data_IF_641713691554
#
_entry.id   IF_641713691554
#
_cell.length_a   1.000
_cell.length_b   1.000
_cell.length_c   1.000
_cell.angle_alpha   90.00
_cell.angle_beta   90.00
_cell.angle_gamma   90.00
#
_symmetry.space_group_name_H-M   'P 1'
#
loop_
_entity.id
_entity.type
_entity.pdbx_description
1 polymer ?
#
# COMPACT_ATOMS: atom_id res chain seq x y z
N UNK A 1 -67.29 -1.98 -57.68
CA UNK A 1 -66.79 -3.03 -56.48
C UNK A 1 -65.01 -3.72 -56.86
N UNK A 2 -64.76 -4.05 -55.72
CA UNK A 2 -63.47 -2.73 -55.19
C UNK A 2 -62.81 -4.37 -55.42
N UNK A 3 -61.42 -3.61 -56.04
CA UNK A 3 -59.90 -3.64 -56.08
C UNK A 3 -59.68 -3.38 -55.16
N UNK A 4 -58.98 -5.22 -54.94
CA UNK A 4 -57.85 -4.96 -53.81
C UNK A 4 -56.78 -4.72 -54.07
N UNK A 5 -55.78 -3.85 -53.36
CA UNK A 5 -54.27 -3.82 -53.53
C UNK A 5 -53.57 -4.75 -52.50
N UNK A 6 -52.84 -5.67 -52.62
CA UNK A 6 -52.01 -6.01 -51.70
C UNK A 6 -50.81 -5.20 -51.47
N UNK A 7 -50.89 -4.97 -50.07
CA UNK A 7 -49.70 -3.91 -49.45
C UNK A 7 -49.05 -5.52 -48.49
N UNK A 8 -47.94 -5.90 -49.11
CA UNK A 8 -46.21 -6.59 -48.98
C UNK A 8 -45.75 -5.84 -48.00
N UNK A 9 -46.41 -6.26 -46.61
CA UNK A 9 -45.63 -5.41 -45.48
C UNK A 9 -44.05 -6.40 -45.24
N UNK A 10 -43.29 -5.54 -45.98
CA UNK A 10 -41.84 -6.18 -45.58
C UNK A 10 -40.76 -5.67 -44.39
N UNK A 11 -40.74 -6.34 -43.35
CA UNK A 11 -40.34 -5.90 -42.20
C UNK A 11 -38.80 -5.83 -42.48
N UNK A 12 -38.59 -5.05 -42.35
CA UNK A 12 -37.20 -4.75 -42.43
C UNK A 12 -36.23 -4.91 -41.04
N UNK A 13 -35.54 -5.92 -40.56
CA UNK A 13 -35.01 -6.27 -39.48
C UNK A 13 -33.29 -5.29 -39.32
N UNK A 14 -33.57 -4.05 -39.14
CA UNK A 14 -32.82 -2.97 -38.83
C UNK A 14 -31.53 -3.78 -37.59
N UNK A 15 -30.45 -4.80 -38.42
CA UNK A 15 -29.80 -5.36 -37.29
C UNK A 15 -28.65 -3.73 -37.02
N UNK A 16 -29.44 -3.31 -35.66
CA UNK A 16 -28.47 -2.76 -34.76
C UNK A 16 -26.86 -3.01 -34.47
N UNK A 17 -26.01 -2.47 -35.37
CA UNK A 17 -24.73 -2.68 -34.60
C UNK A 17 -24.70 -2.13 -33.42
N UNK A 18 -24.94 -2.63 -32.90
CA UNK A 18 -24.39 -2.20 -30.79
C UNK A 18 -22.85 -1.86 -31.47
N UNK A 19 -22.28 -0.84 -31.54
CA UNK A 19 -20.86 -0.40 -30.86
C UNK A 19 -20.25 -1.19 -29.98
N UNK A 20 -19.54 -2.15 -29.98
CA UNK A 20 -18.89 -2.76 -28.53
C UNK A 20 -18.21 -1.62 -28.42
N UNK A 21 -18.80 -0.65 -27.67
CA UNK A 21 -17.21 0.10 -26.75
C UNK A 21 -17.63 0.07 -25.55
N UNK A 22 -16.84 -1.10 -25.16
CA UNK A 22 -16.68 -1.75 -24.13
C UNK A 22 -15.65 -2.39 -23.86
N UNK A 23 -14.00 -1.42 -24.10
CA UNK A 23 -13.02 -1.60 -23.88
C UNK A 23 -13.15 -0.87 -22.28
N UNK A 24 -13.01 -1.24 -21.57
CA UNK A 24 -12.61 -1.11 -20.24
C UNK A 24 -11.76 0.51 -20.26
N UNK A 25 -12.27 1.68 -20.33
CA UNK A 25 -11.25 2.91 -20.58
C UNK A 25 -10.79 2.50 -19.25
N UNK A 26 -9.55 2.37 -19.38
CA UNK A 26 -8.76 2.34 -17.88
C UNK A 26 -8.82 3.25 -17.11
N UNK A 27 -8.68 3.18 -16.21
CA UNK A 27 -8.86 4.51 -15.05
C UNK A 27 -7.54 5.57 -15.23
N UNK A 28 -8.20 6.61 -15.66
CA UNK A 28 -6.59 7.88 -15.67
C UNK A 28 -5.95 8.07 -14.54
N UNK A 29 -4.61 8.36 -15.30
CA UNK A 29 -3.78 8.96 -13.19
C UNK A 29 -4.89 9.57 -12.56
N UNK A 30 -4.85 9.84 -11.46
CA UNK A 30 -5.51 10.14 -10.45
C UNK A 30 -5.17 11.97 -10.78
N UNK A 31 -6.40 13.09 -10.58
CA UNK A 31 -6.10 14.23 -10.32
C UNK A 31 -6.57 14.76 -9.13
N UNK A 32 -6.72 14.07 -8.16
CA UNK A 32 -6.62 14.47 -7.16
C UNK A 32 -6.48 13.43 -5.71
N UNK A 33 -6.11 13.60 -4.48
CA UNK A 33 -6.19 13.17 -3.44
C UNK A 33 -5.71 12.11 -3.51
N UNK A 34 -4.68 11.17 -4.42
CA UNK A 34 -4.00 10.45 -3.95
C UNK A 34 -2.49 10.30 -3.51
N UNK A 35 -2.32 8.86 -2.83
CA UNK A 35 -0.72 9.02 -2.31
C UNK A 35 -0.27 7.54 -2.29
N UNK A 36 0.57 7.61 -2.30
CA UNK A 36 1.97 6.42 -2.79
C UNK A 36 2.52 5.76 -1.29
N UNK A 37 2.92 4.72 -0.96
CA UNK A 37 4.09 4.56 0.16
C UNK A 37 4.59 4.16 -0.37
N UNK A 38 6.32 4.42 -0.36
CA UNK A 38 7.28 3.73 -1.07
C UNK A 38 8.37 3.56 -0.15
N UNK A 39 8.74 1.84 -0.37
CA UNK A 39 9.91 1.84 0.26
C UNK A 39 10.95 1.55 -0.29
N UNK A 40 12.44 1.81 0.18
CA UNK A 40 13.50 1.94 -0.27
C UNK A 40 13.99 1.01 0.81
N UNK A 41 14.99 -0.02 -0.22
CA UNK A 41 15.54 -1.10 0.10
C UNK A 41 17.30 -0.89 -0.42
N UNK A 42 18.31 -1.49 0.34
CA UNK A 42 19.56 -2.16 0.48
C UNK A 42 19.24 -3.82 0.74
N UNK A 43 19.64 -4.23 -0.60
CA UNK A 43 19.59 -5.60 -0.43
C UNK A 43 17.86 -6.19 -0.20
N UNK A 44 18.17 -7.28 1.32
CA UNK A 44 16.69 -7.70 1.54
C UNK A 44 16.31 -6.75 2.62
N UNK A 45 16.84 -5.69 3.08
CA UNK A 45 16.97 -4.54 3.85
C UNK A 45 16.06 -3.32 3.84
N UNK A 46 14.98 -3.30 4.78
CA UNK A 46 14.54 -1.99 3.94
C UNK A 46 14.72 -0.58 5.00
N UNK A 47 15.66 0.40 4.10
CA UNK A 47 16.19 0.91 4.63
C UNK A 47 15.32 2.45 5.35
N UNK A 48 14.59 2.81 4.16
CA UNK A 48 13.66 3.71 4.08
C UNK A 48 12.09 3.72 3.81
N UNK A 49 11.26 4.49 4.51
CA UNK A 49 9.79 4.58 3.85
C UNK A 49 9.50 6.00 3.67
N UNK A 50 8.85 6.16 2.53
CA UNK A 50 8.03 7.59 2.54
C UNK A 50 7.19 7.66 1.93
N UNK A 51 6.20 8.92 1.89
CA UNK A 51 4.67 8.93 1.17
C UNK A 51 5.22 10.17 0.61
N UNK A 52 4.06 9.73 -0.86
CA UNK A 52 4.06 10.71 -1.60
C UNK A 52 2.27 11.18 -1.47
N UNK A 53 2.40 12.22 -1.64
CA UNK A 53 0.85 12.80 -2.22
C UNK A 53 0.13 13.86 -3.06
N UNK A 54 -0.35 13.56 -3.82
CA UNK A 54 -1.23 14.27 -4.92
C UNK A 54 -2.22 15.56 -3.84
N UNK A 55 -1.36 16.56 -3.91
CA UNK A 55 -2.09 18.25 -3.48
C UNK A 55 -2.90 18.35 -4.59
N UNK A 56 -4.55 18.27 -4.51
CA UNK A 56 -5.22 19.50 -5.73
C UNK A 56 -5.22 20.60 -4.51
N UNK A 57 -4.66 21.54 -5.77
CA UNK A 57 -4.44 22.94 -5.82
C UNK A 57 -5.25 23.51 -7.34
N UNK A 58 -5.56 24.25 -7.59
CA UNK A 58 -7.00 24.16 -8.74
C UNK A 58 -5.65 25.62 -9.31
N UNK A 59 -4.61 25.84 -8.86
CA UNK A 59 -3.56 27.09 -9.29
C UNK A 59 -2.50 26.55 -9.78
N UNK A 60 -2.45 25.46 -10.07
CA UNK A 60 -0.60 25.32 -10.68
C UNK A 60 -0.77 25.07 -12.05
N UNK A 61 -0.84 26.63 -12.98
CA UNK A 61 -0.58 26.36 -14.41
C UNK A 61 1.30 26.53 -14.37
N UNK A 62 1.68 26.01 -15.25
CA UNK A 62 3.03 25.51 -15.47
C UNK A 62 3.16 25.45 -17.06
N UNK A 63 3.00 26.62 -17.88
CA UNK A 63 3.62 26.97 -19.60
C UNK A 63 1.85 26.61 -19.70
N UNK A 64 0.73 27.15 -18.71
CA UNK A 64 -0.74 26.99 -19.52
C UNK A 64 -0.84 25.37 -19.40
N UNK A 65 -0.19 24.42 -19.00
CA UNK A 65 -0.76 23.29 -18.81
C UNK A 65 -1.06 23.21 -17.21
N UNK A 66 -2.40 22.15 -16.70
CA UNK A 66 -2.45 22.16 -15.28
C UNK A 66 -1.81 20.97 -14.69
N UNK A 67 -1.23 21.01 -13.71
CA UNK A 67 -0.52 20.42 -12.82
C UNK A 67 -1.02 20.14 -11.55
N UNK A 68 -0.95 18.69 -10.66
CA UNK A 68 -1.25 18.14 -9.75
C UNK A 68 -0.06 18.09 -8.85
N UNK A 69 -0.02 19.42 -7.86
CA UNK A 69 1.60 19.17 -6.84
C UNK A 69 1.24 17.90 -6.59
N UNK A 70 2.81 17.24 -6.79
CA UNK A 70 3.32 16.60 -5.43
C UNK A 70 4.03 16.82 -3.70
N UNK A 71 3.77 16.42 -2.68
CA UNK A 71 4.57 16.33 -1.68
C UNK A 71 4.36 15.46 -1.14
N UNK A 72 5.83 15.75 -0.19
CA UNK A 72 6.30 14.77 0.59
C UNK A 72 5.45 14.46 2.15
N UNK A 73 4.79 13.32 2.90
CA UNK A 73 4.46 13.38 3.96
C UNK A 73 5.02 12.96 4.89
N UNK A 74 5.64 13.41 6.16
CA UNK A 74 4.32 14.22 6.74
C UNK A 74 5.18 16.18 6.77
N UNK A 75 5.95 16.09 5.93
CA UNK A 75 6.89 17.24 5.96
C UNK A 75 5.62 18.27 5.14
N UNK A 76 4.91 18.04 3.95
CA UNK A 76 4.80 18.98 3.17
C UNK A 76 5.55 19.38 2.41
N UNK A 77 6.70 18.92 1.97
CA UNK A 77 7.61 19.61 1.09
C UNK A 77 7.27 18.82 -0.06
N UNK A 78 7.10 20.47 -1.11
CA UNK A 78 7.29 20.27 -2.44
C UNK A 78 8.46 19.46 -3.04
N UNK A 79 7.48 18.27 -3.85
CA UNK A 79 8.20 17.41 -4.31
C UNK A 79 8.39 17.66 -5.71
N UNK A 80 7.41 17.84 -6.83
CA UNK A 80 7.83 18.07 -7.80
C UNK A 80 5.91 18.44 -8.14
N UNK A 81 5.58 18.02 -9.84
CA UNK A 81 3.94 18.32 -9.96
C UNK A 81 3.96 17.15 -10.82
N UNK A 82 2.60 16.76 -11.21
CA UNK A 82 2.41 15.95 -12.40
C UNK A 82 1.14 15.65 -13.29
N UNK A 83 0.79 15.53 -14.47
CA UNK A 83 0.20 15.69 -15.10
C UNK A 83 0.05 14.52 -15.98
N UNK A 84 -1.58 14.46 -15.99
CA UNK A 84 -2.03 13.37 -17.28
C UNK A 84 -2.70 14.34 -18.37
N UNK A 85 -1.69 13.65 -19.66
CA UNK A 85 -2.70 14.56 -20.68
C UNK A 85 -3.91 13.98 -21.31
N UNK A 86 -4.50 13.08 -20.97
CA UNK A 86 -5.61 12.20 -21.50
C UNK A 86 -5.22 11.38 -22.52
N UNK A 87 -4.26 11.46 -23.18
CA UNK A 87 -3.48 10.68 -24.47
C UNK A 87 -2.88 9.35 -23.61
N UNK A 88 -2.63 8.39 -22.31
CA UNK A 88 -1.95 7.68 -21.77
C UNK A 88 -0.88 8.05 -21.34
N UNK A 89 -0.10 9.34 -21.76
CA UNK A 89 0.74 9.99 -21.14
C UNK A 89 0.73 10.43 -19.83
N UNK A 90 2.08 10.28 -18.72
CA UNK A 90 1.90 11.06 -17.67
C UNK A 90 3.31 11.96 -17.57
N UNK A 91 2.86 12.87 -17.10
CA UNK A 91 4.32 14.17 -17.67
C UNK A 91 4.88 14.54 -15.48
N UNK A 92 5.84 14.46 -15.56
CA UNK A 92 6.38 14.94 -14.24
C UNK A 92 7.17 16.62 -14.73
N UNK A 93 6.89 17.01 -13.71
CA UNK A 93 7.40 18.79 -13.77
C UNK A 93 8.21 18.73 -12.40
N UNK A 94 9.62 18.79 -12.57
CA UNK A 94 10.90 18.87 -11.51
C UNK A 94 10.38 19.65 -10.67
N UNK A 95 11.50 20.12 -9.89
CA UNK A 95 11.96 21.27 -8.99
C UNK A 95 12.76 22.43 -9.62
N UNK A 96 13.70 21.82 -10.48
CA UNK A 96 14.38 22.66 -11.48
C UNK A 96 13.82 23.44 -12.51
N UNK A 97 12.03 23.08 -12.77
CA UNK A 97 11.61 23.78 -13.78
C UNK A 97 12.10 23.06 -14.94
N UNK A 98 11.79 21.34 -14.98
CA UNK A 98 12.06 20.94 -16.10
C UNK A 98 10.37 19.92 -15.93
N UNK A 99 9.98 19.64 -17.87
CA UNK A 99 8.87 18.78 -17.80
C UNK A 99 9.48 17.55 -18.38
N UNK A 100 9.31 16.87 -17.96
CA UNK A 100 9.88 15.27 -18.49
C UNK A 100 8.59 14.08 -18.34
N UNK A 101 8.68 13.17 -19.73
CA UNK A 101 7.61 11.99 -19.94
C UNK A 101 8.07 11.07 -18.25
N UNK A 102 7.00 10.42 -17.31
CA UNK A 102 6.77 9.58 -16.63
C UNK A 102 6.49 8.30 -17.32
N UNK A 103 5.96 8.51 -17.78
CA UNK A 103 4.85 7.42 -18.39
C UNK A 103 4.40 7.49 -19.42
N UNK A 104 4.44 6.42 -20.26
CA UNK A 104 3.18 5.98 -21.41
C UNK A 104 2.47 5.30 -21.22
N UNK A 105 1.44 4.67 -21.93
CA UNK A 105 0.28 3.52 -21.93
C UNK A 105 -0.44 3.40 -23.29
N UNK A 106 0.15 4.31 -24.49
CA UNK A 106 -0.01 4.04 -25.40
C UNK A 106 1.21 3.65 -26.22
N UNK A 107 1.49 2.49 -25.76
CA UNK A 107 2.79 1.72 -26.39
C UNK A 107 2.73 0.40 -26.62
N UNK A 108 3.11 -0.30 -27.95
CA UNK A 108 3.14 -1.94 -27.77
C UNK A 108 4.61 -2.40 -27.77
N UNK A 109 4.23 -3.99 -27.56
CA UNK A 109 5.52 -4.93 -27.16
C UNK A 109 6.79 -4.44 -28.21
N UNK A 110 7.87 -4.45 -28.05
CA UNK A 110 8.44 -3.63 -28.75
C UNK A 110 9.15 -2.40 -29.41
N UNK A 111 8.50 -1.74 -28.76
CA UNK A 111 8.70 -0.07 -28.84
C UNK A 111 10.03 0.53 -27.47
N UNK A 112 10.65 1.10 -28.18
CA UNK A 112 11.52 1.98 -27.58
C UNK A 112 10.66 3.39 -26.76
N UNK A 113 11.11 3.94 -25.57
CA UNK A 113 10.58 5.32 -25.25
C UNK A 113 11.61 5.87 -24.79
N UNK A 114 11.69 7.21 -25.28
CA UNK A 114 13.00 7.78 -24.73
C UNK A 114 13.04 9.03 -23.61
N UNK A 115 14.15 8.96 -23.24
CA UNK A 115 14.12 10.01 -21.73
C UNK A 115 12.83 9.94 -21.13
N UNK A 116 12.55 8.76 -20.69
CA UNK A 116 11.97 8.42 -19.34
C UNK A 116 12.56 9.05 -18.10
N UNK A 117 12.17 9.65 -17.61
CA UNK A 117 12.41 10.30 -16.16
C UNK A 117 12.11 9.35 -14.72
N UNK A 118 12.80 9.39 -14.28
CA UNK A 118 13.53 8.28 -13.01
C UNK A 118 13.92 9.13 -11.90
N UNK A 119 13.71 9.16 -10.69
CA UNK A 119 13.79 9.86 -9.29
C UNK A 119 14.16 8.48 -8.05
N UNK A 120 14.88 7.41 -8.18
CA UNK A 120 14.82 6.80 -7.73
C UNK A 120 15.93 6.60 -6.58
N UNK A 121 15.71 6.04 -5.39
CA UNK A 121 17.11 5.93 -4.55
C UNK A 121 18.29 5.86 -4.81
N UNK A 122 18.53 4.18 -5.75
CA UNK A 122 19.59 4.15 -6.21
C UNK A 122 20.66 4.81 -7.75
N UNK A 123 18.73 6.03 -8.59
CA UNK A 123 19.19 5.85 -9.57
C UNK A 123 18.34 6.88 -9.98
N UNK A 124 18.23 8.06 -10.38
CA UNK A 124 17.87 9.37 -10.98
C UNK A 124 18.34 10.08 -12.18
N UNK A 125 17.78 10.44 -13.33
CA UNK A 125 17.87 10.80 -14.51
C UNK A 125 17.09 10.58 -15.59
N UNK A 126 17.28 10.73 -16.89
CA UNK A 126 16.44 10.27 -18.14
C UNK A 126 17.27 9.04 -18.67
N UNK A 127 16.12 7.60 -18.62
CA UNK A 127 16.62 5.94 -19.60
C UNK A 127 15.57 6.07 -20.65
N UNK A 128 16.20 5.66 -21.43
CA UNK A 128 15.59 4.64 -22.93
C UNK A 128 14.75 3.12 -22.09
N UNK A 129 13.40 3.31 -22.47
CA UNK A 129 12.79 2.05 -22.02
C UNK A 129 12.29 1.18 -22.98
N UNK A 130 13.15 -0.24 -23.63
CA UNK A 130 12.10 -1.15 -23.82
C UNK A 130 10.91 -1.38 -23.17
N UNK A 131 9.50 -1.87 -24.35
CA UNK A 131 8.23 -2.24 -23.73
C UNK A 131 8.90 -3.60 -24.07
N UNK A 132 8.35 -4.28 -22.59
CA UNK A 132 8.94 -5.74 -22.86
C UNK A 132 7.72 -6.67 -22.78
N UNK A 133 6.57 -6.14 -22.31
CA UNK A 133 5.25 -6.65 -22.40
C UNK A 133 4.56 -5.87 -22.01
N UNK A 134 3.03 -6.28 -22.59
CA UNK A 134 1.65 -5.29 -22.12
C UNK A 134 0.60 -6.77 -22.41
N UNK A 135 0.20 -6.21 -20.61
CA UNK A 135 -1.00 -7.62 -20.48
C UNK A 135 -2.26 -6.19 -19.76
N UNK A 136 -2.96 -7.00 -19.07
CA UNK A 136 -3.92 -6.55 -18.32
C UNK A 136 -4.00 -6.85 -16.67
N UNK A 137 -3.83 -6.16 -15.77
CA UNK A 137 -3.78 -6.71 -14.30
C UNK A 137 -4.97 -6.16 -13.70
N UNK A 138 -5.22 -7.32 -13.07
CA UNK A 138 -6.84 -7.01 -12.42
C UNK A 138 -6.30 -6.90 -10.76
N UNK A 139 -6.62 -5.77 -10.38
CA UNK A 139 -6.59 -5.72 -8.66
C UNK A 139 -8.02 -4.52 -7.82
N UNK A 140 -8.34 -5.36 -7.05
CA UNK A 140 -9.59 -5.26 -6.72
C UNK A 140 -10.81 -5.46 -7.82
N UNK A 141 -11.08 -6.19 -9.01
CA UNK A 141 -12.15 -6.52 -9.67
C UNK A 141 -12.38 -5.22 -10.99
N UNK A 142 -11.15 -4.57 -10.39
CA UNK A 142 -10.66 -2.85 -11.92
C UNK A 142 -9.56 -3.57 -12.56
N UNK A 143 -9.78 -3.38 -13.91
CA UNK A 143 -8.48 -3.70 -14.93
C UNK A 143 -7.86 -2.69 -15.20
N UNK A 144 -6.91 -2.89 -14.87
CA UNK A 144 -5.60 -1.86 -15.53
C UNK A 144 -4.69 -2.35 -16.57
N UNK A 145 -4.36 -1.24 -17.27
CA UNK A 145 -3.25 -1.36 -18.34
C UNK A 145 -1.55 -1.96 -17.61
N UNK A 146 -1.27 -2.65 -17.81
CA UNK A 146 0.54 -3.22 -17.13
C UNK A 146 1.27 -3.10 -18.30
N UNK A 147 2.11 -2.80 -18.40
CA UNK A 147 3.14 -2.07 -18.99
C UNK A 147 4.92 -2.68 -18.57
N UNK A 148 5.19 -4.16 -19.30
CA UNK A 148 6.57 -4.75 -18.28
C UNK A 148 7.67 -4.06 -19.21
N UNK A 149 8.69 -3.17 -18.32
CA UNK A 149 9.86 -2.46 -19.50
C UNK A 149 11.41 -2.94 -18.90
N UNK A 150 12.39 -2.75 -19.27
CA UNK A 150 13.81 -2.69 -19.35
C UNK A 150 14.44 -1.70 -19.84
N UNK A 151 15.16 -1.24 -19.02
CA UNK A 151 16.34 -0.47 -19.59
C UNK A 151 17.01 -1.09 -21.06
N UNK A 152 17.60 -0.23 -21.84
CA UNK A 152 18.29 -0.78 -22.80
C UNK A 152 19.55 -1.98 -22.34
N UNK A 153 20.16 -1.68 -21.53
CA UNK A 153 21.58 -2.29 -21.07
C UNK A 153 20.79 -3.60 -19.88
N UNK A 154 19.82 -3.40 -19.50
CA UNK A 154 19.08 -4.97 -19.02
C UNK A 154 18.65 -5.62 -20.28
N UNK A 155 18.09 -5.58 -21.19
CA UNK A 155 17.02 -5.97 -21.79
C UNK A 155 15.88 -6.87 -21.59
N UNK A 156 15.21 -7.85 -22.02
CA UNK A 156 14.06 -8.06 -22.10
C UNK A 156 14.49 -9.50 -20.76
N UNK A 157 13.93 -10.29 -20.03
CA UNK A 157 12.28 -9.65 -20.22
C UNK A 157 12.35 -8.51 -18.86
N UNK A 158 11.37 -8.37 -19.02
CA UNK A 158 11.00 -7.01 -18.26
C UNK A 158 11.27 -7.36 -16.70
N UNK A 159 11.74 -6.01 -15.46
CA UNK A 159 12.11 -6.47 -14.50
C UNK A 159 11.50 -5.11 -13.75
N UNK A 160 10.79 -4.30 -14.04
CA UNK A 160 9.97 -3.31 -13.84
C UNK A 160 8.38 -3.48 -14.00
N UNK A 161 7.58 -2.86 -13.97
CA UNK A 161 5.97 -2.52 -14.74
C UNK A 161 5.50 -1.06 -13.83
N UNK A 162 5.02 -0.92 -15.43
CA UNK A 162 4.35 0.63 -15.20
C UNK A 162 2.49 -0.16 -15.25
N UNK A 163 1.63 0.65 -14.08
CA UNK A 163 0.28 0.14 -13.47
C UNK A 163 -0.59 1.43 -14.14
N UNK A 164 -1.12 1.41 -15.19
CA UNK A 164 -2.45 2.50 -15.43
C UNK A 164 -3.52 3.00 -14.43
N UNK A 165 -3.41 4.11 -14.23
CA UNK A 165 -3.88 4.36 -13.06
C UNK A 165 -3.05 4.47 -11.41
N UNK A 166 -1.83 4.06 -11.51
CA UNK A 166 -1.56 3.35 -10.24
C UNK A 166 -0.24 4.00 -10.36
N UNK A 167 0.83 4.15 -11.27
CA UNK A 167 2.24 4.62 -11.50
C UNK A 167 3.13 3.04 -11.41
N UNK A 168 4.34 2.79 -10.90
CA UNK A 168 5.35 1.81 -11.23
C UNK A 168 5.57 1.04 -9.84
N UNK A 169 6.27 -0.20 -10.39
CA UNK A 169 6.99 -0.99 -9.67
C UNK A 169 7.52 -0.38 -8.29
N UNK A 170 8.10 0.61 -8.90
CA UNK A 170 9.11 0.91 -8.00
C UNK A 170 8.76 1.99 -7.18
N UNK A 171 7.59 2.46 -7.40
CA UNK A 171 6.71 4.04 -7.15
C UNK A 171 6.64 4.58 -7.97
N UNK A 172 6.19 6.46 -7.51
CA UNK A 172 5.21 6.98 -8.64
C UNK A 172 6.39 7.56 -9.67
N UNK A 173 7.91 7.59 -9.07
CA UNK A 173 9.16 8.26 -9.88
C UNK A 173 9.63 7.44 -10.39
N UNK A 174 9.79 6.26 -9.38
CA UNK A 174 11.14 5.66 -9.01
C UNK A 174 11.60 4.30 -9.86
N UNK A 175 10.42 3.85 -11.12
CA UNK A 175 10.27 3.08 -12.29
C UNK A 175 11.37 3.40 -13.03
N UNK A 176 12.63 2.19 -13.13
CA UNK A 176 13.69 2.52 -13.76
C UNK A 176 13.16 1.62 -14.96
N UNK A 177 13.29 0.67 -15.13
CA UNK A 177 13.51 -0.77 -15.89
C UNK A 177 14.31 -1.49 -15.76
N UNK A 178 15.08 -1.23 -14.19
CA UNK A 178 16.50 -1.32 -14.08
C UNK A 178 16.54 -2.57 -12.88
N UNK A 179 17.18 -3.82 -13.10
CA UNK A 179 17.14 -4.88 -11.51
C UNK A 179 18.70 -4.07 -11.18
N UNK A 180 18.35 -3.73 -9.45
CA UNK A 180 19.10 -3.72 -8.51
C UNK A 180 19.63 -4.38 -7.25
N UNK A 181 20.83 -4.54 -7.35
CA UNK A 181 20.49 -5.77 -6.18
C UNK A 181 21.03 -5.21 -4.95
N UNK A 182 22.05 -3.55 -5.10
CA UNK A 182 22.07 -2.35 -3.85
C UNK A 182 21.58 -1.81 -4.05
N UNK A 183 20.70 -1.41 -4.09
CA UNK A 183 19.33 -0.52 -3.99
C UNK A 183 18.01 -0.33 -5.10
N UNK A 184 17.28 -0.40 -4.57
CA UNK A 184 15.90 -0.45 -5.25
C UNK A 184 14.55 0.19 -4.27
N UNK A 185 13.34 0.51 -4.92
CA UNK A 185 12.50 0.78 -4.41
C UNK A 185 11.24 0.46 -5.06
N UNK A 186 10.48 -0.06 -3.94
CA UNK A 186 9.11 -0.53 -4.34
C UNK A 186 7.78 0.14 -4.33
N UNK A 187 6.78 0.25 -4.98
CA UNK A 187 5.62 1.04 -4.58
C UNK A 187 4.46 -0.30 -3.31
N UNK A 188 4.45 -0.07 -2.67
CA UNK A 188 4.01 -0.99 -0.75
C UNK A 188 2.60 -0.46 -0.96
N UNK A 189 1.79 0.55 -1.37
CA UNK A 189 0.67 1.14 -1.50
C UNK A 189 0.66 2.62 -2.32
N UNK A 190 -1.09 2.06 -3.08
CA UNK A 190 -1.74 3.24 -3.43
C UNK A 190 -2.74 3.56 -2.97
N UNK A 191 -3.68 4.70 -2.68
CA UNK A 191 -4.03 5.04 -1.91
C UNK A 191 -5.13 6.20 -2.99
N UNK A 192 -6.49 6.24 -3.24
CA UNK A 192 -7.26 7.07 -3.87
C UNK A 192 -8.45 7.22 -2.90
N UNK A 193 -9.06 8.80 -2.73
CA UNK A 193 -10.54 8.89 -1.80
C UNK A 193 -10.67 8.22 -0.76
N UNK A 194 -9.71 7.87 -0.12
CA UNK A 194 -10.16 7.04 1.25
C UNK A 194 -10.27 5.40 0.50
N UNK A 195 -9.79 4.74 -0.25
CA UNK A 195 -9.63 3.50 -0.63
C UNK A 195 -8.67 3.05 -0.80
N UNK A 196 -8.21 1.76 -1.24
CA UNK A 196 -6.55 1.26 -1.45
C UNK A 196 -6.86 0.99 -2.74
N UNK A 197 -5.99 1.10 -3.63
CA UNK A 197 -5.93 0.96 -4.87
C UNK A 197 -4.91 -0.12 -5.15
N UNK A 198 -3.70 -0.16 -4.34
CA UNK A 198 -3.12 -1.52 -4.56
C UNK A 198 -1.90 -1.57 -3.32
N UNK A 199 -1.78 -2.65 -3.16
CA UNK A 199 -1.14 -3.18 -1.81
C UNK A 199 -2.03 -4.42 -1.21
N UNK A 200 -1.65 -5.01 -0.53
CA UNK A 200 -1.92 -5.94 0.08
C UNK A 200 -3.82 -6.09 0.67
N UNK A 201 -3.99 -4.63 0.75
CA UNK A 201 -5.46 -4.23 1.39
C UNK A 201 -6.66 -3.40 0.36
N UNK A 202 -5.85 -3.90 -0.78
CA UNK A 202 -6.07 -2.82 -2.48
C UNK A 202 -8.35 -3.80 -2.61
N UNK A 203 -8.92 -3.14 -2.52
CA UNK A 203 -10.34 -2.46 -2.66
C UNK A 203 -11.00 -2.76 -1.53
N UNK A 204 -9.63 -2.47 -0.52
CA UNK A 204 -10.97 -2.01 0.91
C UNK A 204 -10.73 -0.40 1.54
N UNK A 205 -11.86 0.16 2.31
CA UNK A 205 -11.81 1.59 2.48
C UNK A 205 -9.89 1.38 3.78
N UNK A 206 -9.95 2.95 3.31
CA UNK A 206 -8.42 3.54 4.27
C UNK A 206 -8.05 4.28 2.99
N UNK A 207 -5.99 4.49 3.72
CA UNK A 207 -5.17 5.02 3.17
C UNK A 207 -4.12 4.25 3.26
N UNK A 208 -3.30 4.62 2.49
CA UNK A 208 -1.99 3.54 2.14
C UNK A 208 -0.84 4.30 3.75
N UNK A 209 -1.60 4.98 4.34
CA UNK A 209 -0.64 5.24 5.21
C UNK A 209 -0.72 4.08 6.32
N UNK A 210 0.68 3.44 7.26
CA UNK A 210 0.68 3.11 8.17
C UNK A 210 -0.22 3.68 9.45
N UNK A 211 -1.43 2.72 9.43
CA UNK A 211 -2.07 3.08 10.91
C UNK A 211 -1.20 2.63 11.91
N UNK A 212 -0.62 4.00 12.36
CA UNK A 212 -0.23 3.62 13.27
C UNK A 212 -0.56 3.97 14.85
N UNK A 213 -2.13 3.85 14.34
CA UNK A 213 -3.44 3.26 15.22
C UNK A 213 -2.97 1.57 15.72
N UNK A 214 -3.02 1.48 17.06
CA UNK A 214 -2.64 0.05 17.36
C UNK A 214 -4.16 -0.59 17.21
N UNK A 215 -4.27 -1.15 15.71
CA UNK A 215 -5.13 -2.09 16.06
C UNK A 215 -4.63 -2.84 17.13
N UNK A 216 -5.50 -3.12 18.01
CA UNK A 216 -5.48 -4.01 19.52
C UNK A 216 -5.74 -5.24 18.64
N UNK A 217 -4.30 -6.23 18.43
CA UNK A 217 -4.31 -7.35 17.69
C UNK A 217 -5.24 -8.00 19.19
N UNK A 218 -6.54 -8.23 19.07
CA UNK A 218 -7.23 -8.84 19.60
C UNK A 218 -6.30 -9.84 20.09
N UNK A 219 -5.72 -9.95 21.22
CA UNK A 219 -4.44 -11.08 21.33
C UNK A 219 -5.10 -12.58 21.50
N UNK A 220 -5.60 -13.09 20.08
CA UNK A 220 -5.71 -14.34 20.68
C UNK A 220 -4.63 -15.81 21.55
N UNK A 221 -4.01 -15.32 21.89
CA UNK A 221 -2.75 -15.40 22.81
C UNK A 221 -2.69 -14.36 24.24
N UNK A 222 -3.51 -13.94 24.26
CA UNK A 222 -3.29 -12.84 25.60
C UNK A 222 -3.62 -13.96 27.19
N UNK A 223 -2.91 -13.70 27.47
CA UNK A 223 -2.33 -14.51 28.78
C UNK A 223 -3.10 -13.49 29.78
N UNK A 224 -4.42 -14.21 30.24
CA UNK A 224 -5.73 -13.44 31.29
C UNK A 224 -5.84 -14.30 32.35
N UNK A 225 -5.76 -13.85 33.56
CA UNK A 225 -5.92 -14.49 34.84
C UNK A 225 -7.77 -14.68 34.42
N UNK A 226 -8.36 -16.17 35.27
CA UNK A 226 -9.24 -16.32 35.06
C UNK A 226 -10.07 -15.70 35.86
N UNK A 227 -9.31 -14.97 36.76
CA UNK A 227 -10.45 -14.22 37.49
C UNK A 227 -9.67 -12.70 37.98
N UNK A 228 -9.80 -11.62 37.79
CA UNK A 228 -9.67 -10.37 38.18
C UNK A 228 -10.29 -9.24 37.89
N UNK A 229 -10.94 -8.75 39.53
CA UNK A 229 -10.44 -8.88 40.95
C UNK A 229 -10.22 -10.23 40.98
N UNK A 230 -9.35 -10.31 41.96
CA UNK A 230 -9.77 -12.04 43.13
C UNK A 230 -9.19 -11.47 44.62
N UNK A 231 -9.38 -12.36 45.03
CA UNK A 231 -9.16 -12.20 46.40
C UNK A 231 -8.06 -12.58 47.00
N UNK A 232 -7.45 -13.37 46.22
CA UNK A 232 -5.22 -13.80 46.04
C UNK A 232 -5.64 -14.53 45.36
N UNK A 233 -6.04 -15.57 44.60
CA UNK A 233 -5.47 -16.68 43.86
C UNK A 233 -5.88 -15.81 42.31
N UNK A 234 -4.64 -16.21 41.33
CA UNK A 234 -5.00 -15.94 39.87
C UNK A 234 -4.50 -17.68 38.92
N UNK A 235 -5.61 -17.90 38.31
CA UNK A 235 -4.91 -18.69 37.50
C UNK A 235 -5.07 -18.65 35.68
N UNK A 236 -4.38 -18.30 35.06
CA UNK A 236 -3.74 -18.42 33.75
C UNK A 236 -3.85 -19.57 32.96
N UNK A 237 -4.61 -18.84 31.70
CA UNK A 237 -4.97 -19.80 30.51
C UNK A 237 -3.63 -20.04 29.90
N UNK A 238 -2.57 -20.97 30.76
CA UNK A 238 -1.33 -21.14 29.83
C UNK A 238 -1.56 -22.41 29.50
N UNK A 239 -1.16 -23.28 28.38
CA UNK A 239 -0.91 -24.80 27.81
C UNK A 239 0.40 -25.25 28.56
N UNK A 240 1.19 -24.71 29.27
CA UNK A 240 2.06 -25.66 30.03
C UNK A 240 2.41 -24.39 31.08
N UNK A 241 3.26 -25.10 32.18
CA UNK A 241 3.70 -24.47 33.47
C UNK A 241 4.99 -23.13 32.79
N UNK A 242 4.78 -22.16 33.45
CA UNK A 242 5.97 -20.95 33.09
C UNK A 242 6.58 -20.06 34.25
N UNK A 243 7.56 -19.82 34.22
CA UNK A 243 8.09 -18.70 35.00
C UNK A 243 7.49 -17.61 34.98
N UNK A 244 7.08 -17.34 36.58
CA UNK A 244 6.03 -16.11 36.97
C UNK A 244 6.75 -15.30 37.88
N UNK A 245 6.65 -13.73 37.73
CA UNK A 245 7.53 -13.48 38.74
C UNK A 245 6.55 -11.85 39.19
N UNK A 246 5.80 -11.92 40.04
CA UNK A 246 5.04 -10.81 40.19
C UNK A 246 5.80 -9.26 41.04
N UNK A 247 5.03 -8.49 40.83
CA UNK A 247 5.83 -7.51 41.55
C UNK A 247 4.47 -6.11 42.42
N UNK A 248 5.31 -5.81 43.19
CA UNK A 248 3.97 -4.53 43.72
C UNK A 248 3.95 -3.35 42.58
N UNK A 249 2.69 -2.48 42.80
CA UNK A 249 2.54 -1.18 42.56
C UNK A 249 3.95 -0.14 42.38
N UNK A 250 4.90 -0.55 43.22
CA UNK A 250 6.16 -0.30 43.45
C UNK A 250 7.31 -0.35 42.55
N UNK A 251 6.86 -1.87 41.95
CA UNK A 251 7.74 -2.15 41.22
C UNK A 251 8.52 -3.22 42.07
N UNK A 252 8.68 -3.54 43.27
CA UNK A 252 9.62 -4.24 43.85
C UNK A 252 9.11 -5.98 43.80
N UNK A 253 9.68 -6.83 43.53
CA UNK A 253 9.53 -8.60 43.52
C UNK A 253 8.82 -8.87 44.82
N UNK A 254 7.45 -9.39 44.49
CA UNK A 254 7.08 -9.76 46.21
C UNK A 254 6.51 -11.50 46.06
N UNK A 255 6.44 -12.05 44.55
CA UNK A 255 6.69 -13.14 44.37
C UNK A 255 7.32 -14.14 43.15
N UNK A 256 7.52 -14.99 43.27
CA UNK A 256 8.63 -15.61 42.16
C UNK A 256 8.35 -17.06 42.22
N UNK A 257 6.91 -17.62 40.83
CA UNK A 257 7.26 -19.04 40.98
C UNK A 257 7.40 -19.42 39.67
N UNK A 258 6.72 -20.80 39.19
CA UNK A 258 6.93 -21.75 38.24
C UNK A 258 5.41 -22.48 38.03
N UNK A 259 4.63 -22.00 37.35
CA UNK A 259 3.11 -22.73 37.22
C UNK A 259 2.40 -22.33 36.21
N UNK A 260 0.87 -22.53 36.85
CA UNK A 260 -0.46 -21.49 36.06
C UNK A 260 -1.00 -20.69 36.83
N UNK A 261 -0.70 -20.91 38.08
CA UNK A 261 -1.23 -19.82 39.10
C UNK A 261 -0.53 -19.07 40.08
N UNK A 262 -0.57 -17.64 40.57
CA UNK A 262 0.28 -17.09 41.36
C UNK A 262 -1.42 -16.67 42.69
N UNK A 263 -0.42 -17.32 44.13
CA UNK A 263 -1.24 -16.69 45.09
C UNK A 263 -0.99 -15.62 45.74
N UNK A 264 -1.26 -14.61 45.66
CA UNK A 264 -1.18 -13.33 46.53
C UNK A 264 -1.99 -13.37 48.11
N UNK A 265 -2.37 -14.22 48.57
CA UNK A 265 -2.87 -14.39 50.13
C UNK A 265 -2.30 -14.06 51.01
N UNK A 266 -0.96 -13.52 51.05
CA UNK A 266 0.03 -12.90 52.23
C UNK A 266 0.20 -11.30 52.03
N UNK A 267 -0.55 -10.88 50.49
CA UNK A 267 -0.25 -9.77 50.36
C UNK A 267 -1.12 -8.99 50.41
N UNK A 268 -0.98 -7.64 50.82
CA UNK A 268 -2.14 -6.43 50.90
C UNK A 268 -3.43 -6.56 50.10
N UNK A 269 -4.24 -5.53 49.81
CA UNK A 269 -5.35 -5.38 48.75
C UNK A 269 -4.49 -4.24 47.98
N UNK A 270 -4.61 -4.15 46.40
CA UNK A 270 -3.72 -3.67 46.32
C UNK A 270 -3.41 -3.87 44.30
N UNK A 271 -2.57 -3.16 43.41
CA UNK A 271 -2.61 -3.68 42.26
C UNK A 271 -1.39 -4.26 42.21
N UNK A 272 -0.99 -5.32 41.46
CA UNK A 272 0.53 -6.06 41.38
C UNK A 272 0.64 -6.38 39.66
N UNK A 273 1.73 -6.41 39.15
CA UNK A 273 1.71 -6.67 37.82
C UNK A 273 2.76 -7.95 37.17
N UNK A 274 2.28 -8.83 37.10
CA UNK A 274 2.87 -10.25 36.56
C UNK A 274 3.30 -10.64 35.76
N UNK A 275 5.02 -10.72 35.52
CA UNK A 275 5.75 -11.02 34.44
C UNK A 275 5.55 -12.38 34.09
N UNK A 276 5.17 -12.96 33.31
CA UNK A 276 4.99 -14.30 32.82
C UNK A 276 5.60 -14.63 31.48
N UNK A 277 6.91 -15.50 31.78
CA UNK A 277 8.15 -15.67 30.58
C UNK A 277 7.75 -17.14 29.64
N UNK A 278 7.50 -16.68 28.55
CA UNK A 278 7.09 -17.49 27.47
C UNK A 278 8.20 -18.34 26.98
N UNK A 279 8.33 -19.50 26.80
CA UNK A 279 9.73 -20.11 26.67
C UNK A 279 9.56 -20.17 24.82
N UNK A 280 11.13 -19.92 24.71
CA UNK A 280 11.17 -19.55 22.71
C UNK A 280 12.56 -19.04 22.64
N UNK A 281 13.33 -19.27 21.64
CA UNK A 281 15.01 -18.55 21.12
C UNK A 281 14.26 -17.33 21.19
N UNK A 282 13.50 -16.45 21.81
CA UNK A 282 13.36 -14.99 22.53
C UNK A 282 12.50 -14.94 23.95
N UNK A 283 13.27 -14.47 25.22
CA UNK A 283 12.78 -14.37 26.04
C UNK A 283 11.32 -13.51 26.05
N UNK A 284 10.52 -13.67 25.77
CA UNK A 284 9.34 -12.71 25.50
C UNK A 284 8.76 -13.37 26.88
N UNK A 285 8.06 -11.98 27.52
CA UNK A 285 7.19 -11.91 28.43
C UNK A 285 6.07 -10.90 28.00
N UNK A 286 4.85 -11.61 28.43
CA UNK A 286 3.80 -10.88 28.74
C UNK A 286 3.37 -10.37 30.17
N UNK A 287 3.15 -9.08 30.06
CA UNK A 287 2.77 -8.38 31.64
C UNK A 287 1.05 -8.51 31.77
N UNK A 288 0.85 -8.60 33.27
CA UNK A 288 -0.58 -8.69 33.33
C UNK A 288 -1.12 -8.25 34.95
N UNK A 289 -1.69 -7.25 34.28
CA UNK A 289 -1.94 -6.68 35.67
C UNK A 289 -3.02 -7.42 36.49
N UNK A 290 -2.75 -7.98 37.84
CA UNK A 290 -3.65 -8.20 38.87
C UNK A 290 -4.11 -7.20 40.04
N UNK A 291 -5.59 -7.29 39.91
CA UNK A 291 -6.20 -6.50 41.33
C UNK A 291 -6.55 -7.59 42.80
N UNK A 292 -5.84 -7.38 43.88
CA UNK A 292 -6.48 -8.12 44.81
C UNK A 292 -7.19 -7.30 45.78
N UNK A 293 -8.13 -7.80 45.78
CA UNK A 293 -9.24 -7.36 46.68
C UNK A 293 -10.55 -8.16 47.17
N UNK A 294 -10.34 -7.74 48.69
CA UNK A 294 -11.36 -9.00 49.31
C UNK A 294 -12.35 -8.61 49.76
#
# INVERSE_FOLDING_TARGET
MRNQIPINLSISLVLSSIPCSLLSQFDAFPDSSAKWTIGSFEGPNQVASYDLYLQYDNDTLIDGQEFGKLRFHPSNTYYGAIRDNGNGQVFYHTTDNETHLLYDFDVIVGDTIFDVYVNGFAVSGLFDMIVSSVDTLFIAGSAHRQIGISTLIMGPPAVDFWVQGIGGSGGLVSTCGCGSVSGYNSLSCMSLNNTIMYGQLAGQQGSCFTVTDIVEEDNLHAIRPSSNPSAALFTFNLKQPKRIIVYDAFGSEVLKTFGTSVDLGGEPEGVYVARVFMGGLGNYAQVVRLVVAR
#
